data_IF_259199623437
#
_entry.id   IF_259199623437
#
_cell.length_a   1.000
_cell.length_b   1.000
_cell.length_c   1.000
_cell.angle_alpha   90.00
_cell.angle_beta   90.00
_cell.angle_gamma   90.00
#
_symmetry.space_group_name_H-M   'P 1'
#
loop_
_entity.id
_entity.type
_entity.pdbx_description
1 polymer ?
#
# COMPACT_ATOMS: atom_id res chain seq x y z
N UNK A 1 -16.07 -46.84 -47.18
CA UNK A 1 -16.77 -47.00 -45.68
C UNK A 1 -15.42 -47.18 -44.94
N UNK A 2 -15.35 -45.83 -44.27
CA UNK A 2 -15.42 -45.79 -42.91
C UNK A 2 -14.79 -46.51 -42.04
N UNK A 3 -13.42 -46.11 -41.09
CA UNK A 3 -14.12 -45.15 -40.26
C UNK A 3 -12.37 -44.39 -40.11
N UNK A 4 -12.44 -42.81 -39.91
CA UNK A 4 -11.11 -42.24 -39.28
C UNK A 4 -11.68 -42.67 -38.15
N UNK A 5 -10.00 -42.20 -37.23
CA UNK A 5 -9.99 -42.37 -35.78
C UNK A 5 -9.53 -40.57 -35.66
N UNK A 6 -10.67 -39.95 -35.44
CA UNK A 6 -9.81 -38.79 -34.86
C UNK A 6 -8.78 -38.65 -33.78
N UNK A 7 -8.57 -37.65 -34.06
CA UNK A 7 -7.03 -37.15 -33.04
C UNK A 7 -7.72 -36.58 -31.73
N UNK A 8 -7.28 -37.19 -31.03
CA UNK A 8 -8.02 -36.87 -29.25
C UNK A 8 -7.45 -35.79 -29.04
N UNK A 9 -7.03 -34.54 -29.39
CA UNK A 9 -6.36 -33.25 -29.27
C UNK A 9 -6.52 -33.29 -27.57
N UNK A 10 -5.90 -34.21 -26.92
CA UNK A 10 -5.94 -34.05 -25.52
C UNK A 10 -5.46 -32.46 -25.35
N UNK A 11 -6.07 -31.88 -25.10
CA UNK A 11 -6.00 -30.25 -24.30
C UNK A 11 -6.03 -30.59 -22.99
N UNK A 12 -4.78 -30.77 -22.50
CA UNK A 12 -4.21 -30.92 -21.15
C UNK A 12 -4.24 -29.78 -20.61
N UNK A 13 -5.61 -29.33 -20.49
CA UNK A 13 -5.79 -27.98 -19.35
C UNK A 13 -5.12 -27.81 -18.24
N UNK A 14 -3.71 -27.07 -18.48
CA UNK A 14 -3.09 -26.59 -17.80
C UNK A 14 -3.43 -25.52 -17.26
N UNK A 15 -4.80 -26.26 -15.99
CA UNK A 15 -4.97 -25.21 -14.98
C UNK A 15 -3.61 -24.68 -14.20
N UNK A 16 -2.84 -23.98 -14.44
CA UNK A 16 -1.86 -23.67 -14.15
C UNK A 16 -2.84 -22.69 -12.56
N UNK A 17 -2.74 -23.45 -12.25
CA UNK A 17 -3.63 -23.22 -10.28
C UNK A 17 -1.42 -22.60 -10.39
N UNK A 18 -1.72 -21.33 -10.36
CA UNK A 18 -0.85 -20.63 -9.64
C UNK A 18 -0.81 -20.70 -8.49
N UNK A 19 0.39 -21.45 -8.10
CA UNK A 19 0.64 -22.26 -6.84
C UNK A 19 1.31 -20.47 -5.88
N UNK A 20 0.57 -20.07 -5.86
CA UNK A 20 0.88 -18.60 -4.76
C UNK A 20 0.52 -19.50 -3.02
N UNK A 21 1.88 -20.15 -3.01
CA UNK A 21 1.33 -21.02 -1.50
C UNK A 21 0.63 -20.02 -0.82
N UNK A 22 0.03 -20.05 -0.02
CA UNK A 22 -0.23 -18.68 1.01
C UNK A 22 1.25 -18.85 2.11
N UNK A 23 1.40 -17.32 2.03
CA UNK A 23 1.87 -16.93 2.81
C UNK A 23 1.62 -17.28 4.55
N UNK A 24 2.64 -17.87 5.36
CA UNK A 24 1.51 -17.68 6.81
C UNK A 24 2.01 -16.55 7.61
N UNK A 25 3.23 -15.67 7.14
CA UNK A 25 3.69 -14.40 7.62
C UNK A 25 4.40 -13.41 6.76
N UNK A 26 3.41 -12.08 6.60
CA UNK A 26 4.16 -11.14 5.56
C UNK A 26 4.66 -10.02 6.64
N UNK A 27 6.02 -9.35 5.89
CA UNK A 27 7.15 -8.31 6.59
C UNK A 27 7.03 -7.59 5.25
N UNK A 28 7.37 -6.21 5.97
CA UNK A 28 7.65 -5.39 5.24
C UNK A 28 9.17 -5.23 4.93
N UNK A 29 9.31 -5.29 3.92
CA UNK A 29 11.50 -4.98 3.56
C UNK A 29 11.76 -3.99 4.54
N UNK A 30 13.21 -3.86 4.57
CA UNK A 30 13.66 -3.06 5.52
C UNK A 30 13.57 -2.41 7.08
N UNK A 31 12.45 -3.32 7.18
CA UNK A 31 12.12 -3.87 8.69
C UNK A 31 12.22 -4.75 9.81
N UNK A 32 12.20 -4.69 10.77
CA UNK A 32 13.16 -5.48 12.59
C UNK A 32 11.62 -6.71 12.14
N UNK A 33 11.96 -7.96 11.27
CA UNK A 33 11.00 -8.56 12.34
C UNK A 33 11.44 -10.26 13.33
N UNK A 34 10.42 -10.89 13.53
CA UNK A 34 10.66 -12.26 14.46
C UNK A 34 10.09 -13.19 14.27
N UNK A 35 10.95 -14.45 13.90
CA UNK A 35 9.55 -15.42 14.14
C UNK A 35 9.50 -16.23 15.25
N UNK A 36 8.89 -15.80 16.06
CA UNK A 36 8.87 -16.52 17.69
C UNK A 36 9.39 -18.20 17.77
N UNK A 37 9.85 -18.43 18.74
CA UNK A 37 10.19 -19.76 19.40
C UNK A 37 8.98 -19.30 20.57
N UNK A 38 8.26 -20.96 20.41
CA UNK A 38 6.91 -21.05 21.09
C UNK A 38 7.32 -22.40 22.07
N UNK A 39 9.23 -22.92 22.01
CA UNK A 39 8.81 -23.96 22.54
C UNK A 39 10.12 -22.97 23.70
N UNK A 40 10.10 -23.71 25.35
CA UNK A 40 10.97 -23.25 26.15
C UNK A 40 12.19 -24.40 26.19
N UNK A 41 13.53 -23.65 25.87
CA UNK A 41 14.67 -24.42 25.54
C UNK A 41 15.09 -24.85 26.63
N UNK A 42 15.49 -25.75 26.66
CA UNK A 42 16.17 -26.24 28.40
C UNK A 42 17.71 -25.87 27.43
N UNK A 43 18.90 -25.81 29.20
CA UNK A 43 19.71 -25.60 28.88
C UNK A 43 20.63 -26.49 28.07
N UNK A 44 20.71 -27.76 28.17
CA UNK A 44 21.46 -28.67 27.06
C UNK A 44 20.41 -29.09 25.86
N UNK A 45 20.11 -28.09 25.38
CA UNK A 45 19.13 -28.53 23.90
C UNK A 45 20.20 -27.34 22.54
N UNK A 46 20.08 -28.50 22.23
CA UNK A 46 20.17 -27.91 20.61
C UNK A 46 18.86 -26.90 20.14
N UNK A 47 19.12 -25.80 19.31
CA UNK A 47 18.25 -25.52 18.71
C UNK A 47 18.66 -25.31 17.38
N UNK A 48 18.11 -25.86 16.46
CA UNK A 48 18.58 -25.79 14.80
C UNK A 48 17.11 -24.97 13.94
N UNK A 49 17.49 -23.60 13.16
CA UNK A 49 16.78 -23.37 12.39
C UNK A 49 17.34 -23.64 11.06
N UNK A 50 16.46 -23.76 9.66
CA UNK A 50 16.63 -23.77 8.68
C UNK A 50 15.51 -22.85 7.92
N UNK A 51 16.46 -22.48 6.95
CA UNK A 51 15.00 -21.88 5.58
C UNK A 51 15.40 -22.73 4.17
N UNK A 52 14.38 -23.06 4.32
CA UNK A 52 14.52 -24.18 3.14
C UNK A 52 14.74 -25.89 3.52
N UNK A 53 15.98 -25.98 2.62
CA UNK A 53 16.72 -27.20 3.35
C UNK A 53 17.89 -26.77 3.73
N UNK A 54 18.23 -25.32 3.97
CA UNK A 54 19.54 -24.77 3.95
C UNK A 54 19.58 -24.85 5.78
N UNK A 55 20.29 -25.41 7.14
CA UNK A 55 21.08 -25.25 8.24
C UNK A 55 21.32 -23.62 8.25
N UNK A 56 20.47 -22.11 8.51
CA UNK A 56 21.32 -21.03 8.64
C UNK A 56 21.55 -20.82 10.10
N UNK A 57 20.96 -21.18 11.10
CA UNK A 57 21.60 -21.28 12.84
C UNK A 57 21.31 -23.30 13.48
N UNK A 58 22.73 -23.02 14.13
CA UNK A 58 22.92 -24.40 14.90
C UNK A 58 23.16 -23.33 16.05
N UNK A 59 22.90 -23.78 17.22
CA UNK A 59 22.72 -23.36 18.38
C UNK A 59 22.84 -24.35 19.95
N UNK A 60 24.09 -24.36 20.30
CA UNK A 60 24.46 -25.66 21.42
C UNK A 60 24.45 -23.67 22.27
N UNK A 61 24.42 -24.58 23.97
CA UNK A 61 25.07 -23.61 25.29
C UNK A 61 26.39 -22.72 25.41
N UNK A 62 27.26 -23.68 24.10
CA UNK A 62 28.59 -23.65 24.25
C UNK A 62 29.04 -23.31 22.59
N UNK A 63 28.48 -23.34 21.59
CA UNK A 63 28.92 -22.49 20.63
C UNK A 63 27.69 -21.86 19.67
N UNK A 64 28.04 -21.10 19.12
CA UNK A 64 27.22 -20.31 18.27
C UNK A 64 27.89 -20.76 16.47
N UNK A 65 27.37 -20.80 15.35
CA UNK A 65 27.80 -20.55 14.33
C UNK A 65 28.05 -19.34 13.97
N UNK A 66 29.26 -18.96 13.82
CA UNK A 66 29.48 -17.03 13.87
C UNK A 66 28.80 -16.51 13.10
N UNK A 67 27.73 -16.90 11.63
CA UNK A 67 27.09 -16.02 10.94
C UNK A 67 25.54 -16.28 11.57
N UNK A 68 25.10 -16.99 13.25
CA UNK A 68 24.01 -17.24 13.48
C UNK A 68 23.78 -16.20 14.51
N UNK A 69 24.62 -15.71 15.20
CA UNK A 69 24.72 -15.11 16.11
C UNK A 69 23.76 -13.88 16.13
N UNK A 70 23.78 -13.19 15.66
CA UNK A 70 23.25 -11.89 14.94
C UNK A 70 21.75 -12.02 14.78
N UNK A 71 21.33 -13.36 15.00
CA UNK A 71 20.08 -13.15 14.03
C UNK A 71 19.45 -14.17 15.00
N UNK A 72 19.51 -14.51 16.29
CA UNK A 72 18.41 -15.22 17.23
C UNK A 72 18.62 -14.43 18.26
N UNK A 73 17.23 -14.44 19.25
CA UNK A 73 17.17 -13.76 20.67
C UNK A 73 17.80 -15.22 21.70
N UNK A 74 17.60 -14.29 23.20
CA UNK A 74 18.08 -15.04 24.11
C UNK A 74 17.06 -16.25 24.24
N UNK A 75 15.73 -16.05 23.68
CA UNK A 75 15.17 -17.58 23.69
C UNK A 75 14.64 -18.43 22.65
N UNK A 76 16.14 -18.01 21.82
CA UNK A 76 16.02 -19.01 20.45
C UNK A 76 14.92 -18.42 19.27
N UNK A 77 14.16 -17.13 19.29
CA UNK A 77 13.30 -16.81 18.09
C UNK A 77 14.24 -16.36 16.73
N UNK A 78 13.81 -16.65 15.82
CA UNK A 78 15.07 -16.01 15.05
C UNK A 78 14.38 -14.75 14.73
N UNK A 79 15.66 -13.47 14.64
CA UNK A 79 15.14 -12.15 14.26
C UNK A 79 16.30 -11.86 13.09
N UNK A 80 15.35 -10.48 12.92
CA UNK A 80 16.46 -9.83 11.83
C UNK A 80 16.41 -8.19 11.94
N UNK A 81 16.90 -7.80 12.01
CA UNK A 81 17.25 -6.09 12.24
C UNK A 81 16.57 -5.59 10.93
N UNK A 82 16.95 -5.72 9.30
CA UNK A 82 16.67 -5.33 8.20
C UNK A 82 16.53 -6.33 7.22
N UNK A 83 15.16 -6.63 7.06
CA UNK A 83 14.50 -7.76 6.17
C UNK A 83 14.63 -7.52 4.78
N UNK A 84 15.17 -8.30 4.05
CA UNK A 84 15.18 -8.33 2.68
C UNK A 84 14.87 -9.06 2.15
N UNK A 85 14.59 -9.28 0.44
CA UNK A 85 13.90 -9.92 -0.06
C UNK A 85 14.42 -11.54 -0.35
N UNK A 86 15.83 -11.79 0.29
CA UNK A 86 16.49 -12.43 -0.15
C UNK A 86 16.42 -13.59 1.06
N UNK A 87 15.13 -12.52 2.67
CA UNK A 87 15.23 -13.56 3.69
C UNK A 87 13.42 -14.81 3.62
N UNK A 88 12.75 -14.39 2.37
CA UNK A 88 11.81 -15.18 1.59
C UNK A 88 11.75 -16.39 1.33
N UNK A 89 10.67 -16.72 1.95
CA UNK A 89 10.60 -18.55 1.88
C UNK A 89 10.60 -19.08 3.23
N UNK A 90 10.25 -20.37 2.78
CA UNK A 90 9.61 -21.43 4.25
C UNK A 90 11.30 -21.40 5.42
N UNK A 91 10.71 -21.07 6.78
CA UNK A 91 11.53 -21.39 8.17
C UNK A 91 10.78 -22.55 8.51
N UNK A 92 11.61 -23.30 9.02
CA UNK A 92 11.70 -24.30 10.47
C UNK A 92 13.04 -24.35 11.31
N UNK A 93 12.05 -24.34 13.15
CA UNK A 93 13.39 -24.78 13.81
C UNK A 93 12.89 -26.45 14.66
N UNK A 94 14.20 -26.64 15.21
CA UNK A 94 14.03 -27.88 15.28
C UNK A 94 14.93 -28.01 16.67
N UNK A 95 14.38 -29.06 17.81
CA UNK A 95 15.27 -28.95 19.50
C UNK A 95 15.42 -30.39 19.08
N UNK A 96 16.52 -30.50 19.56
CA UNK A 96 17.42 -31.76 20.14
C UNK A 96 17.71 -31.67 21.52
N UNK A 97 17.86 -33.15 22.37
CA UNK A 97 18.49 -33.00 23.34
C UNK A 97 20.00 -33.48 23.18
N UNK A 98 20.34 -33.65 24.49
CA UNK A 98 22.10 -33.76 24.21
C UNK A 98 22.17 -35.00 23.64
N UNK A 99 21.22 -36.18 23.82
CA UNK A 99 21.46 -37.23 23.43
C UNK A 99 21.13 -37.40 21.67
N UNK A 100 20.75 -36.21 21.09
CA UNK A 100 20.44 -36.27 19.69
C UNK A 100 19.17 -36.25 19.71
N UNK A 101 18.14 -36.63 20.34
CA UNK A 101 16.88 -37.20 20.49
C UNK A 101 16.02 -35.94 19.82
N UNK A 102 15.34 -35.30 18.86
CA UNK A 102 14.28 -35.39 18.77
C UNK A 102 12.69 -34.44 20.06
N UNK A 103 13.37 -33.01 20.33
CA UNK A 103 12.46 -33.16 21.24
C UNK A 103 11.25 -31.92 21.18
N UNK A 104 11.38 -31.35 19.68
CA UNK A 104 10.84 -30.28 19.23
C UNK A 104 10.82 -29.61 17.82
N UNK A 105 9.47 -30.36 17.22
CA UNK A 105 9.76 -29.38 15.61
C UNK A 105 8.74 -28.21 15.40
N UNK A 106 8.82 -26.97 15.01
CA UNK A 106 8.30 -25.97 14.26
C UNK A 106 6.94 -26.19 13.34
N UNK A 107 6.10 -25.90 13.12
CA UNK A 107 5.48 -25.89 11.25
C UNK A 107 6.46 -25.00 10.42
N UNK A 108 6.44 -25.59 9.69
CA UNK A 108 7.34 -24.87 8.29
C UNK A 108 6.06 -23.42 8.47
N UNK A 109 6.94 -22.52 8.30
CA UNK A 109 6.69 -21.12 8.29
C UNK A 109 6.70 -20.34 6.75
N UNK A 110 5.86 -19.96 6.24
CA UNK A 110 6.41 -19.21 4.58
C UNK A 110 6.63 -17.91 5.44
N UNK A 111 7.72 -17.35 5.28
CA UNK A 111 8.03 -15.93 5.22
C UNK A 111 7.83 -14.82 3.64
N UNK A 112 6.47 -13.95 3.64
CA UNK A 112 6.49 -13.03 2.32
C UNK A 112 7.32 -11.87 2.81
N UNK A 113 8.08 -11.59 1.65
CA UNK A 113 8.43 -10.47 2.08
C UNK A 113 7.65 -9.42 1.28
N UNK A 114 7.40 -8.35 1.37
CA UNK A 114 6.88 -7.46 0.70
C UNK A 114 7.60 -5.81 0.93
N UNK A 115 7.46 -5.07 -0.53
CA UNK A 115 8.29 -3.70 0.01
C UNK A 115 6.93 -2.90 0.51
N UNK A 116 7.80 -1.96 1.35
CA UNK A 116 6.46 -0.77 1.62
C UNK A 116 5.76 0.28 0.21
N UNK A 117 4.59 0.07 0.66
CA UNK A 117 3.79 1.11 -0.26
C UNK A 117 4.67 2.56 -0.74
N UNK A 118 5.08 3.03 -1.81
CA UNK A 118 5.47 4.85 -1.72
C UNK A 118 4.60 5.77 -0.92
N UNK A 119 5.11 6.89 -0.87
CA UNK A 119 3.98 7.93 -0.37
C UNK A 119 3.61 8.21 -1.80
N UNK A 120 2.40 8.36 -1.87
CA UNK A 120 1.64 8.76 -3.49
C UNK A 120 1.58 10.12 -3.39
N UNK A 121 1.51 11.24 -4.42
CA UNK A 121 1.00 12.19 -5.28
C UNK A 121 0.26 12.02 -5.69
N UNK A 122 -0.64 13.17 -5.70
CA UNK A 122 -2.13 13.72 -6.70
C UNK A 122 -1.56 14.78 -7.02
N UNK A 123 -2.25 15.11 -8.24
CA UNK A 123 -2.31 15.49 -9.74
C UNK A 123 -4.20 15.78 -9.98
N UNK A 124 -4.03 16.80 -10.33
CA UNK A 124 -5.46 17.17 -10.78
C UNK A 124 -5.93 17.78 -12.13
N UNK A 125 -6.54 17.66 -13.00
CA UNK A 125 -6.89 17.99 -14.40
C UNK A 125 -8.57 18.64 -14.31
N UNK A 126 -8.61 20.14 -14.82
CA UNK A 126 -10.04 20.44 -15.00
C UNK A 126 -10.29 20.32 -16.30
N UNK A 127 -12.12 19.47 -16.12
CA UNK A 127 -12.75 19.50 -17.57
C UNK A 127 -13.37 20.41 -17.30
N UNK A 128 -14.46 21.19 -18.01
CA UNK A 128 -15.25 22.16 -17.90
C UNK A 128 -15.97 22.25 -16.57
N UNK A 129 -16.72 21.03 -16.35
CA UNK A 129 -17.82 20.64 -15.34
C UNK A 129 -17.36 19.66 -14.13
N UNK A 130 -16.24 18.85 -14.43
CA UNK A 130 -15.29 17.93 -13.78
C UNK A 130 -14.23 18.32 -13.17
N UNK A 131 -13.14 17.69 -12.17
CA UNK A 131 -12.13 17.80 -11.60
C UNK A 131 -11.72 16.42 -11.59
N UNK A 132 -10.92 15.69 -12.80
CA UNK A 132 -10.02 14.52 -12.12
C UNK A 132 -8.79 14.65 -11.49
N UNK A 133 -8.70 13.73 -10.89
CA UNK A 133 -7.58 13.71 -9.70
C UNK A 133 -7.01 12.58 -10.14
N UNK A 134 -5.80 12.45 -10.12
CA UNK A 134 -4.85 11.12 -10.33
C UNK A 134 -4.00 10.99 -9.00
N UNK A 135 -3.80 9.66 -8.78
CA UNK A 135 -2.64 9.25 -7.62
C UNK A 135 -1.66 9.04 -8.51
N UNK A 136 -0.91 9.51 -8.37
CA UNK A 136 0.62 9.11 -8.84
C UNK A 136 1.43 8.06 -8.21
N UNK A 137 2.05 7.47 -8.69
CA UNK A 137 3.36 6.60 -7.73
C UNK A 137 4.21 5.85 -8.41
N UNK A 138 5.01 6.63 -7.25
CA UNK A 138 7.08 6.26 -7.91
C UNK A 138 7.94 5.61 -7.43
N UNK A 139 8.21 4.62 -7.48
CA UNK A 139 7.99 3.96 -8.13
C UNK A 139 7.04 2.80 -9.23
N UNK A 140 6.64 3.10 -9.89
CA UNK A 140 5.36 2.65 -10.79
C UNK A 140 5.65 0.47 -9.92
N UNK A 141 4.44 0.21 -9.34
CA UNK A 141 4.40 -0.81 -8.83
C UNK A 141 2.36 -0.81 -9.16
N UNK A 142 2.47 -2.03 -9.29
CA UNK A 142 1.33 -3.31 -9.35
C UNK A 142 0.98 -3.72 -7.46
N UNK A 143 -0.32 -3.70 -7.65
CA UNK A 143 -1.41 -4.95 -6.53
C UNK A 143 -1.33 -3.52 -5.42
N UNK A 144 -1.62 -2.51 -5.50
CA UNK A 144 -1.90 -1.79 -4.20
C UNK A 144 -3.36 -1.59 -4.49
N UNK A 145 -4.23 -1.12 -2.85
CA UNK A 145 -5.42 -1.03 -3.19
C UNK A 145 -5.37 0.43 -3.01
N UNK A 146 -6.04 1.25 -3.57
CA UNK A 146 -6.35 2.84 -3.41
C UNK A 146 -7.47 3.20 -2.86
N UNK A 147 -7.60 4.32 -1.79
CA UNK A 147 -8.56 4.61 -1.16
C UNK A 147 -8.65 6.14 -1.05
N UNK A 148 -9.57 6.68 -1.97
CA UNK A 148 -9.73 8.40 -1.90
C UNK A 148 -10.56 8.94 -0.88
N UNK A 149 -9.89 10.06 -0.28
CA UNK A 149 -10.94 10.61 0.75
C UNK A 149 -10.79 12.17 0.25
N UNK A 150 -12.00 12.43 0.52
CA UNK A 150 -12.09 14.53 0.99
C UNK A 150 -12.39 14.67 2.01
N UNK A 151 -12.10 15.58 2.40
CA UNK A 151 -11.99 16.33 4.01
C UNK A 151 -11.90 15.01 4.96
N UNK A 152 -10.90 14.20 4.80
CA UNK A 152 -10.45 13.13 5.88
C UNK A 152 -11.76 12.09 6.14
N UNK A 153 -13.09 12.22 4.65
CA UNK A 153 -14.06 10.63 4.66
C UNK A 153 -13.58 10.05 3.92
N UNK A 154 -13.94 8.92 3.89
CA UNK A 154 -13.51 7.84 2.83
C UNK A 154 -14.31 7.78 1.94
N UNK A 155 -14.06 8.10 0.52
CA UNK A 155 -15.09 7.73 -0.55
C UNK A 155 -14.97 6.18 -0.76
N UNK A 156 -16.19 5.22 -0.25
CA UNK A 156 -16.24 4.11 -0.21
C UNK A 156 -16.25 3.11 -1.70
N UNK A 157 -16.91 4.21 -2.74
CA UNK A 157 -17.04 3.62 -3.47
C UNK A 157 -15.95 3.77 -4.77
N UNK A 158 -14.93 4.79 -4.59
CA UNK A 158 -14.34 5.15 -5.53
C UNK A 158 -12.50 4.54 -5.26
N UNK A 159 -12.62 3.02 -6.20
CA UNK A 159 -11.47 2.62 -5.95
C UNK A 159 -10.65 2.47 -7.07
N UNK A 160 -9.58 2.90 -7.10
CA UNK A 160 -8.37 3.23 -8.17
C UNK A 160 -7.88 4.58 -8.48
N UNK A 161 -7.22 4.27 -9.00
CA UNK A 161 -5.90 5.02 -9.30
C UNK A 161 -6.11 6.87 -9.14
N UNK A 162 -7.73 6.82 -9.95
CA UNK A 162 -8.21 7.85 -10.65
C UNK A 162 -9.41 8.48 -9.90
N UNK A 163 -9.95 9.09 -9.34
CA UNK A 163 -11.19 9.43 -9.44
C UNK A 163 -11.75 11.31 -10.09
N UNK A 164 -12.86 10.91 -10.46
CA UNK A 164 -13.55 11.58 -10.93
C UNK A 164 -14.69 12.46 -10.22
N UNK A 165 -14.82 13.80 -10.05
CA UNK A 165 -15.68 14.48 -9.65
C UNK A 165 -16.81 15.75 -10.29
N UNK A 166 -17.43 16.12 -10.18
CA UNK A 166 -18.26 17.44 -10.43
C UNK A 166 -16.91 18.88 -9.41
N UNK A 167 -16.86 19.44 -9.94
CA UNK A 167 -15.64 20.01 -9.72
C UNK A 167 -17.02 21.29 -8.56
N UNK A 168 -18.03 21.40 -8.46
CA UNK A 168 -18.89 22.01 -7.75
C UNK A 168 -19.24 20.84 -5.72
N UNK A 169 -18.37 19.63 -6.59
CA UNK A 169 -18.80 19.31 -5.25
C UNK A 169 -17.74 18.84 -4.36
N UNK A 170 -16.28 19.31 -5.02
CA UNK A 170 -15.23 19.29 -3.98
C UNK A 170 -14.99 20.48 -3.43
N UNK A 171 -15.56 20.59 -2.25
CA UNK A 171 -15.57 21.46 -1.00
C UNK A 171 -14.02 21.48 -0.12
N UNK A 172 -13.75 20.63 -0.52
CA UNK A 172 -12.49 20.27 0.52
C UNK A 172 -11.40 19.90 -0.16
N UNK A 173 -10.15 19.69 0.54
CA UNK A 173 -9.18 18.66 0.08
C UNK A 173 -9.43 17.35 0.04
N UNK A 174 -8.69 17.14 -1.09
CA UNK A 174 -8.53 15.46 -1.48
C UNK A 174 -7.31 14.65 -1.30
N UNK A 175 -7.06 13.55 -0.76
CA UNK A 175 -5.79 12.89 -0.68
C UNK A 175 -6.43 11.32 -0.98
N UNK A 176 -5.05 11.22 -1.40
CA UNK A 176 -5.51 9.77 -1.71
C UNK A 176 -4.42 8.58 -0.54
N UNK A 177 -5.08 7.47 -0.50
CA UNK A 177 -4.46 6.60 0.50
C UNK A 177 -3.88 5.12 -0.61
N UNK A 178 -2.66 4.89 -0.14
CA UNK A 178 -2.02 3.37 -0.68
C UNK A 178 -1.81 2.53 0.13
N UNK A 179 -2.08 0.99 -0.45
CA UNK A 179 -2.58 0.29 1.23
C UNK A 179 -1.98 -0.78 0.20
N UNK A 180 -1.20 -2.28 1.09
CA UNK A 180 -0.61 -3.06 0.83
C UNK A 180 -0.78 -4.08 2.00
N UNK A 181 -0.44 -5.09 2.21
CA UNK A 181 -0.49 -6.31 3.20
C UNK A 181 0.45 -5.68 4.57
N UNK A 182 1.66 -4.60 4.09
CA UNK A 182 2.43 -4.69 5.67
C UNK A 182 2.44 -3.37 5.53
N UNK A 183 1.92 -2.26 4.65
CA UNK A 183 2.19 -0.61 4.97
C UNK A 183 0.99 -0.44 4.55
N UNK A 184 0.22 1.12 4.70
CA UNK A 184 -0.37 2.25 4.23
C UNK A 184 0.22 3.68 4.20
N UNK A 185 -0.04 4.14 3.32
CA UNK A 185 1.16 5.61 3.05
C UNK A 185 -0.05 6.50 2.46
N UNK A 186 0.01 7.68 2.83
CA UNK A 186 -1.17 8.81 2.31
C UNK A 186 -0.52 10.28 1.62
N UNK A 187 -0.99 10.54 0.59
CA UNK A 187 -0.67 11.49 -0.25
C UNK A 187 -0.59 12.73 0.71
N UNK A 188 -0.25 14.15 0.60
CA UNK A 188 -0.70 15.85 0.76
C UNK A 188 -1.93 15.98 0.24
N UNK A 189 -2.24 16.60 1.59
CA UNK A 189 -3.98 17.29 0.27
C UNK A 189 -3.58 18.15 -0.47
N UNK A 190 -4.34 17.88 -1.32
CA UNK A 190 -4.77 19.07 -2.66
C UNK A 190 -6.11 19.37 -3.12
N UNK A 191 -6.16 21.04 -2.83
CA UNK A 191 -7.11 21.40 -3.13
C UNK A 191 -7.55 21.96 -4.72
N UNK A 192 -8.09 21.65 -5.21
CA UNK A 192 -8.55 21.87 -6.94
C UNK A 192 -9.05 23.89 -7.22
N UNK A 193 -8.27 24.10 -8.05
CA UNK A 193 -8.10 25.68 -8.12
C UNK A 193 -9.20 25.76 -9.73
N UNK A 194 -9.81 24.62 -9.78
CA UNK A 194 -10.51 24.78 -11.16
C UNK A 194 -12.05 25.61 -11.15
N UNK A 195 -12.41 25.55 -9.66
CA UNK A 195 -13.76 26.45 -9.72
C UNK A 195 -13.29 28.16 -8.79
N UNK A 196 -12.58 27.70 -7.77
CA UNK A 196 -12.23 29.21 -6.93
C UNK A 196 -12.16 30.52 -8.02
N UNK A 197 -10.99 29.82 -9.30
CA UNK A 197 -11.33 31.20 -10.24
C UNK A 197 -12.25 31.70 -11.24
N UNK A 198 -13.36 30.78 -11.39
CA UNK A 198 -14.37 31.18 -12.34
C UNK A 198 -15.13 32.03 -11.23
N UNK A 199 -15.34 31.12 -9.68
CA UNK A 199 -16.53 31.88 -8.92
C UNK A 199 -15.78 33.58 -8.66
N UNK A 200 -14.43 33.91 -8.45
CA UNK A 200 -13.38 35.09 -8.70
C UNK A 200 -13.99 36.21 -9.76
N UNK A 201 -14.08 35.33 -11.12
CA UNK A 201 -14.11 35.89 -11.88
C UNK A 201 -15.81 36.73 -12.23
N UNK A 202 -17.10 35.46 -11.69
CA UNK A 202 -18.12 36.04 -11.68
C UNK A 202 -18.66 36.84 -10.66
N UNK A 203 -17.94 36.39 -9.72
CA UNK A 203 -18.45 37.95 -8.17
C UNK A 203 -17.80 39.47 -9.16
N UNK A 204 -16.30 39.64 -9.68
CA UNK A 204 -16.08 40.55 -9.67
C UNK A 204 -16.83 41.15 -11.09
N UNK A 205 -17.74 40.40 -12.08
CA UNK A 205 -18.45 40.95 -13.07
C UNK A 205 -19.61 41.40 -12.22
N UNK A 206 -20.47 40.98 -11.37
CA UNK A 206 -21.39 41.61 -10.73
C UNK A 206 -21.15 42.69 -9.71
N UNK A 207 -19.91 42.70 -9.18
CA UNK A 207 -19.42 43.91 -8.19
C UNK A 207 -19.51 45.19 -9.59
N UNK A 208 -19.21 45.00 -10.52
CA UNK A 208 -18.47 45.59 -11.89
C UNK A 208 -20.07 46.31 -12.14
N UNK A 209 -20.34 45.54 -12.77
CA UNK A 209 -22.42 45.69 -13.53
C UNK A 209 -22.93 46.14 -12.04
N UNK A 210 -23.10 45.88 -10.77
CA UNK A 210 -23.64 47.14 -9.80
C UNK A 210 -22.79 48.34 -9.49
N UNK A 211 -21.43 48.25 -9.45
CA UNK A 211 -20.74 49.82 -9.32
C UNK A 211 -21.16 50.58 -10.65
N UNK A 212 -21.55 49.57 -11.75
CA UNK A 212 -21.74 50.65 -13.01
C UNK A 212 -23.34 51.67 -13.17
N UNK A 213 -24.56 50.72 -12.73
CA UNK A 213 -25.35 50.92 -12.05
C UNK A 213 -25.93 51.91 -10.92
N UNK A 214 -25.08 51.99 -10.26
CA UNK A 214 -24.73 53.16 -9.20
C UNK A 214 -24.60 54.14 -10.00
N UNK A 215 -23.44 54.43 -10.44
CA UNK A 215 -22.64 55.66 -11.16
C UNK A 215 -23.38 56.29 -12.77
N UNK A 216 -24.13 55.40 -12.87
CA UNK A 216 -25.22 55.63 -13.91
C UNK A 216 -26.21 56.35 -13.26
N UNK A 217 -26.87 55.92 -12.02
CA UNK A 217 -28.40 56.37 -11.26
C UNK A 217 -27.60 58.01 -10.52
N UNK A 218 -26.34 57.84 -9.87
CA UNK A 218 -25.96 58.62 -9.38
C UNK A 218 -25.71 60.29 -10.80
N UNK A 219 -24.83 59.58 -11.67
CA UNK A 219 -25.28 60.53 -13.12
C UNK A 219 -26.61 61.42 -13.07
N UNK A 220 -27.33 60.21 -13.39
CA UNK A 220 -28.76 60.96 -13.73
C UNK A 220 -29.45 61.68 -13.02
N UNK A 221 -29.03 61.63 -11.52
CA UNK A 221 -30.06 62.51 -10.24
C UNK A 221 -29.24 63.79 -10.45
N UNK A 222 -27.71 64.01 -10.63
CA UNK A 222 -26.55 65.20 -10.90
C UNK A 222 -27.02 66.14 -12.12
N UNK A 223 -27.82 65.57 -13.35
CA UNK A 223 -28.40 65.70 -14.75
C UNK A 223 -29.53 66.22 -14.38
N UNK A 224 -30.40 65.66 -13.47
CA UNK A 224 -32.00 66.11 -12.77
C UNK A 224 -32.05 67.32 -11.83
N UNK A 225 -30.83 67.80 -11.21
CA UNK A 225 -30.89 68.89 -10.67
C UNK A 225 -30.03 69.58 -11.20
N UNK A 226 -29.35 69.19 -12.15
CA UNK A 226 -28.89 70.70 -12.93
C UNK A 226 -30.25 71.12 -14.09
N UNK A 227 -31.24 70.76 -14.00
CA UNK A 227 -32.28 70.65 -15.00
C UNK A 227 -33.35 71.72 -14.04
N UNK A 228 -33.67 71.75 -12.85
CA UNK A 228 -34.39 72.50 -12.11
C UNK A 228 -34.07 74.15 -11.54
#
# INVERSE_FOLDING_TARGET
MKMDISVVTLVFGLLMFDSSQECDYYVASGRKATLPMTFALDQSDELTWMHGMKTILRQTKDKFTSEGKNIVTANGSLTWANVAQSNAGPYKAEVHDRDGKSRWASKSTRLCVIDPVPKPTVTHECNQTEVKFTCDVQPKAEGFDFEWLQDNQVLDTEKGQTLTRPGDQVTGPITCKLTNRVSSETSEEVHQTCYSVVLLLIIGVIVCCVCSKRKKRLHLEEEEERRL
#
